data_IF_289779011012
#
_entry.id   IF_289779011012
#
_cell.length_a   1.000
_cell.length_b   1.000
_cell.length_c   1.000
_cell.angle_alpha   90.00
_cell.angle_beta   90.00
_cell.angle_gamma   90.00
#
_symmetry.space_group_name_H-M   'P 1'
#
loop_
_entity.id
_entity.type
_entity.pdbx_description
1 polymer ?
#
# COMPACT_ATOMS: atom_id res chain seq x y z
N UNK A 1 9.86 -23.68 -16.32
CA UNK A 1 11.44 -22.83 -16.31
C UNK A 1 10.96 -21.18 -15.38
N UNK A 2 11.43 -21.58 -14.22
CA UNK A 2 10.65 -19.99 -13.47
C UNK A 2 11.54 -18.84 -14.08
N UNK A 3 11.21 -17.81 -14.16
CA UNK A 3 11.92 -16.72 -14.13
C UNK A 3 12.69 -15.74 -13.60
N UNK A 4 13.76 -15.16 -14.08
CA UNK A 4 15.06 -14.53 -13.36
C UNK A 4 14.10 -14.32 -11.86
N UNK A 5 13.01 -13.84 -11.72
CA UNK A 5 12.53 -13.14 -10.31
C UNK A 5 12.04 -14.02 -9.63
N UNK A 6 11.66 -14.91 -10.04
CA UNK A 6 11.66 -16.09 -8.97
C UNK A 6 12.83 -16.90 -8.15
N UNK A 7 13.93 -16.84 -9.51
CA UNK A 7 15.19 -17.21 -8.95
C UNK A 7 15.91 -15.99 -8.11
N UNK A 8 15.38 -14.66 -8.04
CA UNK A 8 15.98 -14.01 -7.28
C UNK A 8 15.14 -13.87 -5.99
N UNK A 9 14.17 -14.04 -5.59
CA UNK A 9 12.96 -13.51 -4.45
C UNK A 9 13.41 -15.44 -3.71
N UNK A 10 13.47 -16.54 -4.61
CA UNK A 10 13.71 -17.93 -4.09
C UNK A 10 14.50 -17.96 -3.67
N UNK A 11 16.21 -17.66 -4.06
CA UNK A 11 17.61 -17.59 -3.33
C UNK A 11 17.66 -16.56 -2.43
N UNK A 12 16.88 -15.61 -2.18
CA UNK A 12 16.87 -15.00 -0.93
C UNK A 12 16.02 -14.48 -0.27
N UNK A 13 14.61 -15.52 -0.08
CA UNK A 13 13.91 -16.05 0.59
C UNK A 13 14.99 -17.57 1.53
N UNK A 14 15.66 -18.30 0.40
CA UNK A 14 16.34 -19.77 1.20
C UNK A 14 17.51 -18.97 1.87
N UNK A 15 17.78 -18.29 1.55
CA UNK A 15 19.00 -17.61 2.19
C UNK A 15 18.38 -16.88 3.99
N UNK A 16 17.68 -16.09 3.79
CA UNK A 16 16.97 -15.74 5.28
C UNK A 16 16.42 -16.79 6.49
N UNK A 17 15.85 -17.78 5.44
CA UNK A 17 15.41 -19.25 6.23
C UNK A 17 16.49 -19.88 6.86
N UNK A 18 17.05 -20.45 6.09
CA UNK A 18 18.67 -20.24 6.59
C UNK A 18 19.47 -20.07 7.69
N UNK A 19 19.37 -18.73 7.38
CA UNK A 19 19.75 -17.43 8.62
C UNK A 19 19.24 -17.39 10.10
N UNK A 20 17.48 -18.04 9.69
CA UNK A 20 17.16 -17.78 11.04
C UNK A 20 16.71 -18.84 11.69
N UNK A 21 16.84 -20.06 10.88
CA UNK A 21 16.77 -21.22 11.30
C UNK A 21 17.81 -21.87 11.81
N UNK A 22 19.35 -21.12 11.52
CA UNK A 22 20.51 -21.19 12.35
C UNK A 22 20.47 -20.19 14.22
N UNK A 23 19.80 -18.77 13.66
CA UNK A 23 19.76 -18.07 15.06
C UNK A 23 18.45 -18.87 15.96
N UNK A 24 17.46 -19.32 15.31
CA UNK A 24 16.50 -19.91 16.36
C UNK A 24 17.08 -21.11 17.36
N UNK A 25 18.41 -21.30 17.20
CA UNK A 25 18.61 -22.81 18.31
C UNK A 25 19.64 -21.82 19.13
N UNK A 26 19.57 -20.22 18.94
CA UNK A 26 21.07 -19.63 20.02
C UNK A 26 19.79 -19.34 21.57
N UNK A 27 18.44 -19.06 21.16
CA UNK A 27 17.70 -18.10 22.17
C UNK A 27 16.48 -19.25 22.82
N UNK A 28 16.59 -19.81 22.88
CA UNK A 28 15.97 -21.35 23.62
C UNK A 28 16.08 -20.65 25.08
N UNK A 29 16.18 -19.19 26.08
CA UNK A 29 16.68 -19.33 27.34
C UNK A 29 15.65 -18.28 27.50
N UNK A 30 15.15 -17.52 29.00
CA UNK A 30 14.52 -16.57 29.53
C UNK A 30 14.62 -15.77 28.89
N UNK A 31 13.86 -14.28 28.65
CA UNK A 31 14.42 -13.15 28.09
C UNK A 31 15.45 -12.43 29.18
N UNK A 32 16.56 -11.93 28.02
CA UNK A 32 17.40 -11.61 28.99
C UNK A 32 17.53 -10.24 29.02
N UNK A 33 16.64 -9.83 29.42
CA UNK A 33 16.28 -8.03 29.12
C UNK A 33 17.64 -7.30 30.22
N UNK A 34 17.37 -8.35 31.46
CA UNK A 34 18.38 -7.46 32.44
C UNK A 34 19.63 -7.55 32.17
N UNK A 35 20.32 -8.74 30.74
CA UNK A 35 21.80 -8.00 30.84
C UNK A 35 22.12 -7.54 29.37
N UNK A 36 21.13 -6.81 28.67
CA UNK A 36 21.88 -6.02 27.60
C UNK A 36 20.28 -4.60 28.02
N UNK A 37 21.38 -3.79 28.45
CA UNK A 37 21.27 -2.49 28.27
C UNK A 37 22.65 -1.62 27.95
N UNK A 38 23.15 -1.98 26.55
CA UNK A 38 24.27 -1.09 26.77
C UNK A 38 24.12 0.48 26.88
N UNK A 39 24.47 1.34 27.15
CA UNK A 39 24.92 2.73 27.03
C UNK A 39 24.04 3.51 25.78
N UNK A 40 24.51 2.35 24.53
CA UNK A 40 24.22 2.44 23.24
C UNK A 40 22.91 2.26 22.41
N UNK A 41 22.21 1.93 23.90
CA UNK A 41 20.76 1.21 23.34
C UNK A 41 19.64 2.20 23.02
N UNK A 42 18.67 2.45 21.72
CA UNK A 42 18.15 3.61 21.01
C UNK A 42 16.27 3.31 21.67
N UNK A 43 16.71 2.17 22.75
CA UNK A 43 15.30 2.29 23.14
C UNK A 43 15.18 2.54 24.68
N UNK A 44 14.49 3.28 25.62
CA UNK A 44 14.34 3.24 26.57
C UNK A 44 13.72 2.01 27.37
N UNK A 45 14.83 2.22 28.84
CA UNK A 45 14.10 1.18 29.62
C UNK A 45 12.39 0.28 29.17
N UNK A 46 11.76 -1.11 29.59
CA UNK A 46 10.69 -1.36 29.17
C UNK A 46 9.75 -0.74 30.33
N UNK A 47 8.70 -0.19 29.44
CA UNK A 47 8.13 0.36 30.51
C UNK A 47 6.75 -0.96 31.03
N UNK A 48 5.74 -0.82 32.26
CA UNK A 48 5.22 -1.74 32.79
C UNK A 48 4.10 -2.58 31.72
N UNK A 49 3.81 -1.52 30.67
CA UNK A 49 2.76 -1.66 29.87
C UNK A 49 3.77 -2.79 28.19
N UNK A 50 4.73 -2.34 28.61
CA UNK A 50 5.85 -3.36 27.56
C UNK A 50 6.32 -4.83 27.87
N UNK A 51 6.24 -4.40 29.47
CA UNK A 51 6.79 -6.15 30.35
C UNK A 51 5.52 -7.08 29.81
N UNK A 52 4.37 -6.36 30.13
CA UNK A 52 3.09 -6.83 30.08
C UNK A 52 2.78 -7.71 28.58
N UNK A 53 3.43 -6.79 27.53
CA UNK A 53 3.04 -7.29 26.18
C UNK A 53 4.00 -8.37 26.23
N UNK A 54 5.21 -8.22 26.29
CA UNK A 54 6.49 -8.98 26.05
C UNK A 54 6.10 -10.68 27.09
N UNK A 55 4.93 -10.41 28.11
CA UNK A 55 4.41 -11.80 28.86
C UNK A 55 3.06 -12.28 28.42
N UNK A 56 2.86 -12.10 26.87
CA UNK A 56 1.54 -12.02 26.69
C UNK A 56 1.78 -13.51 25.64
N UNK A 57 0.44 -14.22 26.22
CA UNK A 57 0.42 -15.62 25.38
C UNK A 57 -0.37 -15.64 23.89
N UNK A 58 -0.60 -15.58 23.10
CA UNK A 58 -0.75 -15.88 21.50
C UNK A 58 -2.11 -17.51 21.78
N UNK A 59 -2.80 -16.90 22.64
CA UNK A 59 -4.07 -18.70 22.63
C UNK A 59 -4.13 -18.80 21.67
N UNK A 60 -4.56 -17.66 20.37
CA UNK A 60 -5.14 -17.87 18.88
C UNK A 60 -3.32 -17.82 17.92
N UNK A 61 -3.49 -18.90 17.13
CA UNK A 61 -2.28 -18.64 16.04
C UNK A 61 -3.58 -19.11 14.76
N UNK A 62 -3.21 -18.10 13.89
CA UNK A 62 -3.76 -18.48 12.59
C UNK A 62 -2.85 -19.94 12.08
N UNK A 63 -4.02 -20.43 11.69
CA UNK A 63 -3.68 -22.08 11.14
C UNK A 63 -4.03 -21.93 9.39
N UNK A 64 -2.86 -21.68 8.54
CA UNK A 64 -2.31 -20.98 7.07
C UNK A 64 -4.06 -22.74 6.34
N UNK A 65 -4.11 -24.06 6.91
CA UNK A 65 -4.82 -24.80 5.77
C UNK A 65 -6.69 -24.87 6.90
N UNK A 66 -6.61 -24.70 7.63
CA UNK A 66 -8.43 -24.39 8.30
C UNK A 66 -9.05 -23.39 8.39
N UNK A 67 -7.77 -22.26 8.26
CA UNK A 67 -8.54 -20.82 8.67
C UNK A 67 -9.27 -19.85 7.63
N UNK A 68 -8.35 -20.32 6.14
CA UNK A 68 -8.72 -20.44 5.02
C UNK A 68 -8.89 -21.18 4.14
N UNK A 69 -10.33 -20.31 3.28
CA UNK A 69 -11.37 -21.33 2.43
C UNK A 69 -10.45 -21.69 1.57
N UNK A 70 -9.33 -22.47 0.88
CA UNK A 70 -8.68 -22.95 -0.17
C UNK A 70 -9.87 -23.89 -0.92
N UNK A 71 -10.39 -24.11 -0.06
CA UNK A 71 -11.56 -24.98 -1.14
C UNK A 71 -12.64 -24.23 -2.57
N UNK A 72 -12.18 -22.96 -1.87
CA UNK A 72 -13.29 -21.73 -2.88
C UNK A 72 -12.45 -20.83 -3.53
N UNK A 73 -11.04 -21.43 -4.00
CA UNK A 73 -10.11 -20.61 -5.02
C UNK A 73 -11.05 -20.12 -6.24
N UNK A 74 -11.66 -21.00 -6.57
CA UNK A 74 -12.36 -20.60 -7.76
C UNK A 74 -13.45 -19.93 -7.91
N UNK A 75 -14.08 -20.11 -6.73
CA UNK A 75 -15.20 -19.53 -6.56
C UNK A 75 -15.04 -18.17 -7.40
N UNK A 76 -16.13 -17.35 -8.22
CA UNK A 76 -16.58 -16.01 -8.60
C UNK A 76 -16.31 -15.28 -7.34
N UNK A 77 -16.21 -13.87 -7.07
CA UNK A 77 -16.34 -12.85 -6.21
C UNK A 77 -15.16 -11.49 -7.34
N UNK A 78 -16.11 -10.40 -6.23
CA UNK A 78 -14.88 -9.16 -6.31
C UNK A 78 -13.65 -9.26 -5.40
N UNK A 79 -12.56 -8.75 -5.54
CA UNK A 79 -11.30 -8.49 -4.67
C UNK A 79 -11.26 -7.11 -3.99
N UNK A 80 -12.13 -6.35 -4.75
CA UNK A 80 -12.13 -4.55 -4.32
C UNK A 80 -13.64 -4.13 -4.39
N UNK A 81 -14.31 -3.60 -2.96
CA UNK A 81 -15.39 -3.03 -3.06
C UNK A 81 -15.45 -1.54 -3.90
N UNK A 82 -16.41 -1.19 -4.30
CA UNK A 82 -16.81 0.25 -4.96
C UNK A 82 -16.14 1.53 -4.56
N UNK A 83 -16.59 1.14 -2.67
CA UNK A 83 -16.42 2.10 -1.71
C UNK A 83 -14.77 1.92 -1.81
N UNK A 84 -14.18 0.90 -1.16
CA UNK A 84 -12.21 1.02 -1.37
C UNK A 84 -11.56 1.58 -2.72
N UNK A 85 -12.00 1.29 -3.98
CA UNK A 85 -11.89 1.97 -5.50
C UNK A 85 -12.54 3.29 -5.15
N UNK A 86 -13.09 3.98 -5.02
CA UNK A 86 -13.63 5.35 -4.26
C UNK A 86 -12.70 6.41 -3.69
N UNK A 87 -12.30 5.45 -2.91
CA UNK A 87 -11.05 5.85 -1.66
C UNK A 87 -9.41 6.90 -2.65
N UNK A 88 -9.42 5.44 -3.69
CA UNK A 88 -8.59 5.90 -4.43
C UNK A 88 -8.74 6.82 -6.00
N UNK A 89 -10.18 7.12 -5.77
CA UNK A 89 -10.31 7.82 -7.28
C UNK A 89 -11.29 6.79 -8.23
N UNK A 90 -10.99 5.78 -7.93
CA UNK A 90 -11.35 5.21 -9.17
C UNK A 90 -13.21 4.97 -9.27
N UNK A 91 -13.45 4.89 -10.23
CA UNK A 91 -15.24 5.01 -10.58
C UNK A 91 -15.27 3.57 -11.51
N UNK A 92 -15.49 2.16 -10.77
CA UNK A 92 -15.93 1.20 -11.64
C UNK A 92 -16.76 1.03 -12.67
N UNK A 93 -17.88 2.49 -12.24
CA UNK A 93 -19.05 2.53 -13.62
C UNK A 93 -18.20 3.02 -15.01
N UNK A 94 -17.08 3.75 -14.63
CA UNK A 94 -16.68 4.21 -15.93
C UNK A 94 -15.84 3.13 -16.45
N UNK A 95 -15.35 2.07 -16.15
CA UNK A 95 -14.70 0.83 -16.35
C UNK A 95 -15.51 -0.46 -17.16
N UNK A 96 -16.85 -0.01 -16.92
CA UNK A 96 -17.81 -1.20 -17.78
C UNK A 96 -18.20 -0.93 -19.06
N UNK A 97 -17.65 0.40 -19.18
CA UNK A 97 -17.57 0.97 -21.13
C UNK A 97 -16.76 0.18 -22.05
N UNK A 98 -15.60 -0.57 -21.43
CA UNK A 98 -14.55 -1.57 -21.73
C UNK A 98 -14.84 -3.24 -21.29
N UNK A 99 -15.50 -3.86 -22.56
CA UNK A 99 -15.59 -5.31 -22.49
C UNK A 99 -14.25 -6.28 -21.40
N UNK A 100 -14.67 -6.73 -20.21
CA UNK A 100 -13.11 -7.23 -19.53
C UNK A 100 -12.61 -5.86 -18.32
N UNK A 101 -12.08 -5.19 -19.01
CA UNK A 101 -11.64 -3.92 -18.03
C UNK A 101 -11.47 -4.17 -16.79
N UNK A 102 -13.00 -4.00 -16.22
CA UNK A 102 -13.17 -4.49 -14.79
C UNK A 102 -12.71 -5.31 -14.44
N UNK A 103 -12.85 -6.89 -15.03
CA UNK A 103 -12.66 -7.99 -14.12
C UNK A 103 -10.81 -8.14 -14.13
N UNK A 104 -10.19 -7.34 -15.08
CA UNK A 104 -8.70 -7.20 -15.64
C UNK A 104 -8.40 -6.11 -14.37
N UNK A 105 -8.81 -5.31 -13.78
CA UNK A 105 -8.24 -4.45 -12.91
C UNK A 105 -8.72 -4.79 -11.35
N UNK A 106 -9.76 -5.58 -11.39
CA UNK A 106 -10.11 -6.17 -10.39
C UNK A 106 -9.41 -7.69 -10.20
N UNK A 107 -8.31 -8.25 -10.61
CA UNK A 107 -7.38 -9.17 -10.68
C UNK A 107 -5.81 -8.47 -10.69
N UNK A 108 -5.59 -7.79 -11.32
CA UNK A 108 -4.18 -6.87 -11.30
C UNK A 108 -4.19 -6.30 -9.92
N UNK A 109 -5.04 -5.60 -9.40
CA UNK A 109 -5.02 -5.12 -8.01
C UNK A 109 -5.12 -5.68 -7.03
N UNK A 110 -5.66 -6.94 -6.97
CA UNK A 110 -5.52 -8.01 -6.15
C UNK A 110 -4.28 -9.11 -6.33
N UNK A 111 -3.78 -9.24 -7.16
CA UNK A 111 -2.01 -10.30 -7.60
C UNK A 111 -1.21 -8.97 -6.99
N UNK A 112 -1.15 -7.52 -7.38
CA UNK A 112 -0.51 -6.32 -6.55
C UNK A 112 -0.77 -6.37 -5.38
N UNK A 113 -1.73 -6.08 -4.51
CA UNK A 113 -1.49 -6.32 -3.32
C UNK A 113 -1.09 -7.45 -2.47
N UNK A 114 -1.21 -8.44 -3.12
CA UNK A 114 -0.63 -9.46 -2.49
C UNK A 114 0.85 -9.98 -2.49
N UNK A 115 1.66 -9.51 -3.77
CA UNK A 115 3.23 -9.17 -3.76
C UNK A 115 3.65 -7.80 -3.29
N UNK A 116 2.92 -6.99 -2.48
CA UNK A 116 3.39 -5.90 -2.34
C UNK A 116 2.94 -6.67 -0.70
N UNK A 117 2.37 -6.76 0.14
CA UNK A 117 2.05 -7.50 1.44
C UNK A 117 3.14 -8.44 1.61
N UNK A 118 3.33 -9.52 0.73
CA UNK A 118 4.74 -10.01 0.54
C UNK A 118 5.65 -9.83 0.73
N UNK A 119 6.34 -8.45 -0.09
CA UNK A 119 8.00 -7.79 -0.23
C UNK A 119 7.60 -7.05 0.71
N UNK A 120 6.94 -6.47 1.80
CA UNK A 120 6.57 -5.57 2.98
C UNK A 120 6.98 -6.46 3.76
N UNK A 121 6.31 -7.30 3.91
CA UNK A 121 6.25 -8.41 5.05
C UNK A 121 7.67 -8.97 5.32
N UNK A 122 8.10 -9.47 3.74
CA UNK A 122 9.67 -9.89 4.41
C UNK A 122 10.57 -8.96 4.74
N UNK A 123 10.52 -7.71 4.05
CA UNK A 123 11.14 -6.45 4.24
C UNK A 123 11.32 -6.52 5.97
N UNK A 124 10.39 -6.22 6.45
CA UNK A 124 10.36 -6.39 7.91
C UNK A 124 10.89 -7.52 9.04
N UNK A 125 10.28 -9.08 8.18
CA UNK A 125 11.02 -9.59 8.93
C UNK A 125 13.09 -9.55 8.77
N UNK A 126 13.34 -9.34 6.95
CA UNK A 126 14.34 -8.68 7.63
C UNK A 126 15.23 -7.44 8.24
N UNK A 127 14.44 -6.77 8.83
CA UNK A 127 14.48 -5.33 9.54
C UNK A 127 14.99 -6.13 10.86
N UNK A 128 13.99 -7.03 11.47
CA UNK A 128 14.29 -7.57 12.50
C UNK A 128 15.52 -8.61 12.97
N UNK A 129 15.66 -9.18 12.04
CA UNK A 129 17.05 -9.92 11.77
C UNK A 129 18.39 -9.15 11.52
N UNK A 130 18.74 -8.12 10.93
CA UNK A 130 19.87 -7.32 10.80
C UNK A 130 20.02 -6.35 11.87
N UNK A 131 18.55 -5.79 12.15
CA UNK A 131 18.65 -4.85 13.42
C UNK A 131 18.83 -5.48 15.16
N UNK A 132 18.37 -6.71 15.10
CA UNK A 132 19.03 -8.03 16.12
C UNK A 132 20.37 -7.68 16.01
N UNK A 133 21.07 -8.54 14.56
CA UNK A 133 21.96 -8.65 14.71
C UNK A 133 23.12 -7.91 15.23
N UNK A 134 22.73 -6.42 14.47
CA UNK A 134 23.57 -4.85 14.78
C UNK A 134 23.16 -5.06 16.73
N UNK A 135 22.33 -5.30 17.07
CA UNK A 135 22.32 -5.47 18.63
C UNK A 135 21.59 -3.71 18.83
N UNK A 136 20.84 -3.33 17.85
CA UNK A 136 20.68 -1.96 17.91
C UNK A 136 18.67 -2.48 18.42
N UNK A 137 18.05 -3.34 17.78
CA UNK A 137 16.80 -4.24 18.26
C UNK A 137 17.01 -5.23 19.63
N UNK A 138 16.13 -5.14 20.71
CA UNK A 138 16.50 -6.26 21.75
C UNK A 138 15.96 -7.21 21.36
N UNK A 139 16.49 -8.26 21.82
CA UNK A 139 15.74 -9.58 21.87
C UNK A 139 13.94 -10.00 22.41
N UNK A 140 13.05 -9.74 21.86
CA UNK A 140 12.11 -9.72 22.61
C UNK A 140 11.07 -11.00 21.78
N UNK A 141 10.26 -11.37 23.03
CA UNK A 141 9.13 -12.30 22.99
C UNK A 141 8.30 -11.71 21.50
N UNK A 142 8.17 -10.59 21.50
CA UNK A 142 7.18 -10.12 20.50
C UNK A 142 7.82 -10.21 18.82
N UNK A 143 8.95 -9.51 19.13
CA UNK A 143 9.27 -10.18 18.07
C UNK A 143 9.64 -11.74 17.20
N UNK A 144 9.40 -12.42 18.23
CA UNK A 144 9.84 -13.47 17.99
C UNK A 144 8.00 -14.48 17.87
N UNK A 145 7.48 -13.50 18.05
CA UNK A 145 6.43 -13.99 17.61
C UNK A 145 5.81 -13.54 16.11
N UNK A 146 5.99 -12.00 16.13
CA UNK A 146 6.25 -11.24 14.49
C UNK A 146 7.14 -12.32 13.90
N UNK A 147 8.05 -12.92 14.30
CA UNK A 147 8.58 -13.66 13.02
C UNK A 147 8.12 -15.11 12.49
N UNK A 148 7.00 -15.86 13.61
CA UNK A 148 6.30 -16.67 13.43
C UNK A 148 4.75 -16.60 12.90
N UNK A 149 4.14 -15.23 12.81
CA UNK A 149 3.43 -14.60 11.95
C UNK A 149 3.44 -14.10 10.39
N UNK A 150 4.28 -13.10 10.63
CA UNK A 150 4.40 -12.86 9.43
C UNK A 150 4.99 -13.86 8.08
N UNK A 151 5.46 -15.45 8.37
CA UNK A 151 6.35 -16.30 7.61
C UNK A 151 4.69 -16.41 7.47
N UNK A 152 3.92 -16.85 7.88
CA UNK A 152 2.44 -17.84 7.66
C UNK A 152 1.79 -16.34 6.35
N UNK A 153 1.97 -15.21 6.48
CA UNK A 153 1.15 -14.16 6.05
C UNK A 153 1.75 -14.33 4.67
N UNK A 154 3.51 -14.24 4.57
CA UNK A 154 4.06 -14.53 3.02
C UNK A 154 3.30 -15.66 2.69
N UNK A 155 3.01 -16.71 3.38
CA UNK A 155 3.18 -18.08 2.37
C UNK A 155 1.40 -17.65 1.94
N UNK A 156 1.18 -17.12 2.98
CA UNK A 156 -1.00 -16.86 2.58
C UNK A 156 -1.07 -16.44 1.02
N UNK A 157 -0.38 -14.96 1.24
CA UNK A 157 -0.32 -14.49 0.33
C UNK A 157 0.34 -14.51 -1.27
N UNK A 158 1.27 -15.20 -0.90
CA UNK A 158 2.28 -15.77 -2.63
C UNK A 158 1.34 -17.30 -2.87
N UNK A 159 0.25 -18.03 -2.45
CA UNK A 159 -0.25 -18.94 -2.28
C UNK A 159 -1.02 -18.32 -3.25
N UNK A 160 -2.11 -17.12 -2.91
CA UNK A 160 -3.40 -16.42 -3.30
C UNK A 160 -2.30 -15.56 -4.77
N UNK A 161 -1.63 -14.98 -4.65
CA UNK A 161 -0.73 -14.39 -6.04
C UNK A 161 -0.96 -15.36 -6.60
N UNK A 162 -0.12 -16.60 -6.75
CA UNK A 162 0.31 -18.04 -7.52
C UNK A 162 -1.16 -18.13 -8.38
N UNK A 163 -2.34 -18.87 -7.03
CA UNK A 163 -3.34 -18.96 -7.39
C UNK A 163 -4.14 -17.84 -8.87
N UNK A 164 -4.09 -16.65 -8.34
CA UNK A 164 -4.41 -15.30 -9.12
C UNK A 164 -3.53 -15.34 -10.52
N UNK A 165 -2.59 -15.34 -10.59
CA UNK A 165 -1.99 -15.21 -11.98
C UNK A 165 -2.04 -16.76 -12.23
N UNK A 166 -2.48 -18.04 -12.35
CA UNK A 166 -2.26 -19.15 -12.67
C UNK A 166 -3.82 -18.94 -13.84
N UNK A 167 -4.82 -18.26 -13.16
CA UNK A 167 -5.87 -18.08 -14.00
C UNK A 167 -5.51 -17.66 -15.44
N UNK A 168 -4.60 -16.78 -15.07
CA UNK A 168 -4.27 -15.99 -16.37
C UNK A 168 -2.78 -15.70 -16.78
N UNK A 169 -2.12 -16.97 -17.24
CA UNK A 169 -0.40 -16.96 -17.04
C UNK A 169 -0.10 -16.03 -18.51
N UNK A 170 -0.71 -15.53 -19.06
CA UNK A 170 -0.04 -14.75 -20.72
C UNK A 170 -0.11 -13.38 -19.67
N UNK A 171 -1.09 -13.12 -19.13
CA UNK A 171 -1.36 -11.64 -18.50
C UNK A 171 -0.66 -11.56 -17.45
N UNK A 172 -0.25 -12.40 -16.97
CA UNK A 172 0.40 -11.98 -16.08
C UNK A 172 2.07 -12.12 -15.82
N UNK A 173 2.67 -12.90 -17.08
CA UNK A 173 3.90 -12.79 -17.33
C UNK A 173 4.13 -11.28 -17.56
N UNK A 174 3.07 -10.30 -18.46
CA UNK A 174 3.85 -9.19 -18.68
C UNK A 174 3.25 -8.05 -17.13
N UNK A 175 2.58 -8.73 -16.60
CA UNK A 175 2.25 -7.45 -15.55
C UNK A 175 3.39 -7.92 -14.36
N UNK A 176 4.10 -8.78 -14.31
CA UNK A 176 5.15 -9.25 -13.44
C UNK A 176 6.35 -8.34 -13.75
N UNK A 177 6.58 -7.70 -14.89
CA UNK A 177 7.26 -6.77 -15.60
C UNK A 177 7.34 -5.11 -14.53
N UNK A 178 5.92 -4.92 -14.88
CA UNK A 178 5.03 -3.76 -13.82
C UNK A 178 5.10 -3.46 -12.75
N UNK A 179 4.95 -4.99 -11.63
CA UNK A 179 4.93 -5.01 -10.51
C UNK A 179 7.04 -5.28 -9.87
N UNK A 180 7.93 -5.92 -10.60
CA UNK A 180 9.15 -5.71 -10.97
C UNK A 180 9.76 -4.23 -10.44
N UNK A 181 9.13 -3.33 -11.38
CA UNK A 181 9.57 -1.68 -11.31
C UNK A 181 8.84 -1.29 -10.34
N UNK A 182 7.69 -1.83 -10.14
CA UNK A 182 7.21 -0.93 -9.17
C UNK A 182 7.53 -0.80 -7.38
N UNK A 183 8.44 -2.25 -7.56
CA UNK A 183 9.30 -2.44 -6.10
C UNK A 183 10.53 -1.86 -6.30
N UNK A 184 10.59 -1.20 -7.41
CA UNK A 184 12.00 -0.27 -7.34
C UNK A 184 12.00 0.93 -6.44
N UNK A 185 10.68 1.64 -6.39
CA UNK A 185 10.13 3.06 -5.96
C UNK A 185 9.26 2.97 -4.88
N UNK A 186 8.81 2.00 -4.54
CA UNK A 186 8.33 1.56 -2.59
C UNK A 186 9.64 2.42 -2.12
N UNK A 187 9.24 2.75 -0.91
CA UNK A 187 9.72 3.25 0.10
C UNK A 187 10.89 2.03 0.71
N UNK A 188 10.71 1.25 1.01
CA UNK A 188 11.49 0.08 1.40
C UNK A 188 12.12 -0.09 0.48
N UNK A 189 12.60 0.37 -0.47
CA UNK A 189 13.64 -0.09 -1.55
C UNK A 189 14.75 0.51 -1.54
N UNK A 190 16.20 -0.74 -0.93
CA UNK A 190 17.09 0.05 -0.75
C UNK A 190 17.45 0.75 0.87
N UNK A 191 16.02 0.81 1.72
CA UNK A 191 16.12 1.54 2.69
C UNK A 191 17.02 0.43 3.98
N UNK A 192 17.84 2.20 4.76
CA UNK A 192 18.65 0.76 6.04
C UNK A 192 19.09 2.21 6.83
N UNK A 193 19.94 2.06 7.75
CA UNK A 193 20.03 3.02 8.93
C UNK A 193 21.15 4.37 8.51
N UNK A 194 21.82 3.87 7.26
CA UNK A 194 22.16 5.22 6.88
C UNK A 194 21.79 5.66 6.49
N UNK A 195 20.18 5.72 5.59
CA UNK A 195 19.78 6.95 5.28
C UNK A 195 19.65 8.36 5.97
N UNK A 196 19.36 7.35 7.49
CA UNK A 196 18.39 8.46 8.22
C UNK A 196 19.49 9.23 9.13
N UNK A 197 19.54 10.30 9.66
CA UNK A 197 20.60 10.83 10.72
C UNK A 197 21.28 10.29 12.36
N UNK A 198 19.37 9.59 12.19
CA UNK A 198 20.32 8.28 13.66
C UNK A 198 19.52 6.72 12.92
N UNK A 199 20.23 6.65 13.44
CA UNK A 199 19.10 4.75 13.77
C UNK A 199 17.99 5.11 14.68
N UNK A 200 17.96 5.49 15.67
CA UNK A 200 16.56 5.94 16.16
C UNK A 200 15.47 6.46 15.25
N UNK A 201 15.65 7.47 14.71
CA UNK A 201 14.85 7.88 13.56
C UNK A 201 14.80 7.08 12.52
N UNK A 202 15.73 6.36 11.94
CA UNK A 202 15.57 4.93 11.22
C UNK A 202 14.39 4.06 12.04
N UNK A 203 14.46 3.36 12.71
CA UNK A 203 13.81 2.84 13.71
C UNK A 203 11.99 3.48 13.50
N UNK A 204 12.11 4.51 13.99
CA UNK A 204 10.82 5.25 13.85
C UNK A 204 9.83 5.47 12.79
N UNK A 205 10.70 5.76 11.89
CA UNK A 205 10.40 5.46 10.10
C UNK A 205 9.38 4.30 10.00
N UNK A 206 10.52 2.83 10.41
CA UNK A 206 9.83 1.92 10.34
C UNK A 206 8.67 1.51 10.68
N UNK A 207 9.15 1.98 12.27
CA UNK A 207 7.76 1.40 12.70
C UNK A 207 6.28 2.47 12.79
N UNK A 208 6.49 3.60 11.95
CA UNK A 208 5.68 4.11 11.62
C UNK A 208 4.99 3.51 10.40
N UNK A 209 5.67 3.05 9.57
CA UNK A 209 5.21 2.50 8.12
C UNK A 209 4.30 0.93 9.32
N UNK A 210 5.02 0.25 9.75
CA UNK A 210 4.45 -1.02 10.32
C UNK A 210 2.98 -0.56 10.38
N UNK A 211 2.83 -0.12 11.68
CA UNK A 211 1.45 0.53 12.20
C UNK A 211 0.65 1.15 11.05
N UNK A 212 0.96 1.64 10.22
CA UNK A 212 0.29 2.00 9.14
C UNK A 212 -0.35 1.24 8.32
N UNK A 213 0.68 0.19 7.65
CA UNK A 213 0.41 -1.21 7.13
C UNK A 213 -0.71 -1.84 7.83
N UNK A 214 -0.22 -2.18 9.46
CA UNK A 214 -1.34 -3.06 9.77
C UNK A 214 -2.71 -2.07 10.34
N UNK A 215 -2.62 -0.95 10.65
CA UNK A 215 -4.28 -0.15 10.41
C UNK A 215 -4.86 -0.24 9.14
N UNK A 216 -3.76 -0.39 7.85
CA UNK A 216 -4.58 -0.28 6.46
C UNK A 216 -5.23 -1.98 6.42
N UNK A 217 -4.29 -2.99 6.94
CA UNK A 217 -4.71 -4.24 6.72
C UNK A 217 -6.38 -4.37 7.36
N UNK A 218 -6.36 -3.84 9.32
CA UNK A 218 -7.95 -3.56 9.58
C UNK A 218 -8.76 -3.53 8.93
N UNK A 219 -8.72 -1.94 8.02
CA UNK A 219 -9.62 -1.36 7.04
C UNK A 219 -9.97 -1.82 6.36
N UNK A 220 -8.83 -2.74 5.35
CA UNK A 220 -9.17 -3.49 4.31
C UNK A 220 -10.29 -4.42 4.61
N UNK A 221 -9.85 -5.52 5.64
CA UNK A 221 -10.88 -6.44 5.80
C UNK A 221 -12.33 -5.83 6.27
N UNK A 222 -12.22 -4.70 7.19
CA UNK A 222 -13.78 -4.05 7.51
C UNK A 222 -14.45 -3.86 6.43
N UNK A 223 -13.57 -2.89 5.28
CA UNK A 223 -14.46 -2.64 3.99
C UNK A 223 -14.85 -4.27 3.48
N UNK A 224 -14.10 -4.94 2.86
CA UNK A 224 -14.70 -6.31 2.21
C UNK A 224 -15.61 -6.99 2.71
N UNK A 225 -15.85 -7.08 4.40
CA UNK A 225 -16.90 -7.72 5.08
C UNK A 225 -18.12 -7.30 4.78
N UNK A 226 -18.21 -5.85 4.66
CA UNK A 226 -19.52 -4.94 4.48
C UNK A 226 -19.63 -5.47 2.33
N UNK A 227 -18.83 -6.29 1.51
CA UNK A 227 -19.11 -6.06 0.34
C UNK A 227 -19.91 -6.87 -0.17
N UNK A 228 -20.89 -6.84 -1.23
CA UNK A 228 -21.24 -7.70 -1.70
C UNK A 228 -20.53 -8.81 -2.73
N UNK A 229 -20.94 -9.98 -2.49
CA UNK A 229 -19.69 -10.64 -3.80
C UNK A 229 -18.64 -11.01 -4.06
N UNK A 230 -18.04 -10.87 -2.38
CA UNK A 230 -16.59 -10.57 -2.40
C UNK A 230 -15.86 -12.11 -2.54
N UNK A 231 -15.12 -12.35 -3.36
CA UNK A 231 -14.23 -13.59 -3.40
C UNK A 231 -13.97 -14.09 -1.95
N UNK A 232 -14.77 -15.65 -1.64
CA UNK A 232 -14.94 -16.45 -0.35
C UNK A 232 -13.25 -16.04 0.49
N UNK A 233 -12.35 -16.50 -0.65
CA UNK A 233 -10.86 -17.14 -0.10
C UNK A 233 -10.23 -16.11 0.05
N UNK A 234 -10.22 -14.68 -0.63
CA UNK A 234 -10.26 -13.27 -0.05
C UNK A 234 -10.35 -13.00 0.85
N UNK A 235 -11.92 -12.82 1.21
CA UNK A 235 -12.30 -12.53 2.78
C UNK A 235 -11.60 -13.21 3.50
N UNK A 236 -11.71 -14.33 3.38
CA UNK A 236 -11.38 -15.45 4.44
C UNK A 236 -9.59 -15.47 5.09
N UNK A 237 -8.88 -14.62 3.70
CA UNK A 237 -7.49 -14.62 4.05
C UNK A 237 -6.64 -13.49 4.90
N UNK A 238 -7.88 -12.37 4.12
CA UNK A 238 -7.75 -11.06 5.07
C UNK A 238 -8.02 -10.88 6.55
N UNK A 239 -9.31 -12.06 6.86
CA UNK A 239 -9.94 -12.17 7.80
C UNK A 239 -8.90 -12.59 8.60
N UNK A 240 -8.05 -13.71 8.79
CA UNK A 240 -6.93 -14.38 8.98
C UNK A 240 -6.08 -13.40 9.38
N UNK A 241 -5.43 -12.68 8.50
CA UNK A 241 -4.17 -11.93 8.70
C UNK A 241 -4.96 -10.49 9.50
N UNK A 242 -6.15 -10.03 9.30
CA UNK A 242 -6.13 -8.72 10.50
C UNK A 242 -6.47 -9.45 11.64
N UNK A 243 -6.79 -10.52 11.88
CA UNK A 243 -6.35 -11.31 13.72
C UNK A 243 -5.37 -10.87 13.82
N UNK A 244 -4.33 -10.97 13.30
CA UNK A 244 -2.92 -10.72 13.76
C UNK A 244 -2.71 -9.61 14.14
N UNK A 245 -2.56 -8.80 12.53
CA UNK A 245 -2.64 -7.74 12.83
C UNK A 245 -3.11 -6.39 13.64
N UNK A 246 -3.70 -7.16 14.36
CA UNK A 246 -4.42 -6.15 15.47
C UNK A 246 -3.48 -6.23 16.43
N UNK A 247 -2.94 -7.46 16.68
CA UNK A 247 -1.51 -7.31 17.66
C UNK A 247 -0.68 -6.53 17.41
N UNK A 248 -0.27 -6.87 16.38
CA UNK A 248 0.79 -6.23 15.38
C UNK A 248 1.10 -4.65 15.83
N UNK A 249 -0.54 -3.82 15.49
CA UNK A 249 -0.65 -2.10 15.69
C UNK A 249 -0.35 -2.34 17.16
N UNK A 250 -0.61 -3.23 18.06
CA UNK A 250 -0.12 -2.74 19.62
C UNK A 250 1.03 -2.79 19.99
N UNK A 251 1.80 -3.69 19.21
CA UNK A 251 3.13 -3.95 19.36
C UNK A 251 4.03 -3.21 18.99
N UNK A 252 3.62 -2.65 17.67
CA UNK A 252 4.21 -1.62 16.83
C UNK A 252 4.29 -0.40 17.80
N UNK A 253 3.41 -0.24 18.40
CA UNK A 253 2.68 1.45 19.09
C UNK A 253 3.81 1.26 20.52
N UNK A 254 4.13 0.05 21.06
CA UNK A 254 4.73 -0.23 22.23
C UNK A 254 6.03 -0.02 22.02
N UNK A 255 6.47 -0.28 20.50
CA UNK A 255 8.22 -0.33 20.13
C UNK A 255 8.46 1.56 19.94
N UNK A 256 7.26 2.37 19.34
CA UNK A 256 7.52 3.78 18.51
C UNK A 256 7.62 4.28 20.59
N UNK A 257 6.87 3.90 21.29
CA UNK A 257 7.05 3.97 22.61
C UNK A 257 8.00 4.11 23.32
N UNK A 258 8.42 3.25 22.78
CA UNK A 258 9.62 3.09 23.46
C UNK A 258 11.14 3.69 22.78
N UNK A 259 11.05 4.51 21.73
CA UNK A 259 12.39 5.04 21.26
C UNK A 259 12.67 5.88 22.21
N UNK A 260 13.86 6.35 22.47
CA UNK A 260 14.21 7.34 22.56
C UNK A 260 14.62 8.90 21.66
N UNK A 261 13.47 9.44 21.58
CA UNK A 261 13.48 10.44 21.03
C UNK A 261 12.38 11.82 21.14
N UNK A 262 13.18 12.62 21.14
CA UNK A 262 12.11 13.38 22.03
C UNK A 262 11.15 13.85 20.62
N UNK A 263 10.22 14.85 21.75
CA UNK A 263 8.41 14.98 20.98
C UNK A 263 9.34 16.29 19.74
N UNK A 264 10.11 17.22 19.50
CA UNK A 264 10.08 17.80 18.39
C UNK A 264 10.66 16.71 17.07
N UNK A 265 11.42 15.72 17.64
CA UNK A 265 12.20 15.08 16.37
C UNK A 265 11.17 14.34 15.72
N UNK A 266 9.90 13.78 16.61
CA UNK A 266 8.85 12.45 16.59
C UNK A 266 7.93 13.44 15.36
N UNK A 267 7.92 14.91 15.74
CA UNK A 267 6.66 16.10 15.22
C UNK A 267 7.25 16.19 13.71
N UNK A 268 8.59 16.32 13.04
CA UNK A 268 9.54 16.12 12.32
C UNK A 268 9.59 15.16 11.22
N UNK A 269 9.70 14.14 11.81
CA UNK A 269 9.85 12.88 11.09
C UNK A 269 8.59 12.31 10.66
N UNK A 270 7.31 12.63 11.67
CA UNK A 270 6.69 12.17 11.51
C UNK A 270 5.58 13.20 10.70
N UNK A 271 5.46 14.31 10.16
CA UNK A 271 5.20 15.24 9.23
C UNK A 271 5.79 14.62 7.48
N UNK A 272 7.07 14.17 8.21
CA UNK A 272 7.72 13.96 7.04
C UNK A 272 7.43 11.99 6.33
N UNK A 273 7.10 11.39 7.43
CA UNK A 273 6.24 10.69 6.54
C UNK A 273 4.99 10.35 6.11
N UNK A 274 4.20 11.37 6.60
CA UNK A 274 2.92 11.52 6.17
C UNK A 274 3.17 12.48 4.90
N UNK A 275 3.70 13.46 4.47
CA UNK A 275 4.36 13.78 3.24
C UNK A 275 4.77 13.07 2.16
N UNK A 276 5.07 12.06 2.56
CA UNK A 276 5.79 10.97 1.78
C UNK A 276 4.64 9.90 1.25
N UNK A 277 3.88 9.90 2.03
CA UNK A 277 2.70 9.07 1.39
C UNK A 277 1.82 9.89 0.68
N UNK A 278 1.62 11.00 0.56
CA UNK A 278 1.19 12.22 -0.36
C UNK A 278 1.70 12.38 -1.83
N UNK A 279 2.70 11.77 -1.59
CA UNK A 279 3.95 11.61 -2.97
C UNK A 279 3.39 10.77 -3.68
N UNK A 280 4.18 10.49 -5.20
CA UNK A 280 3.49 9.39 -6.01
C UNK A 280 4.07 8.01 -5.52
N UNK A 281 4.94 7.98 -4.67
CA UNK A 281 5.50 6.71 -3.98
C UNK A 281 5.04 6.49 -2.71
N UNK A 282 3.68 7.22 -2.40
CA UNK A 282 3.00 7.09 -1.15
C UNK A 282 2.85 5.13 -1.06
N UNK A 283 2.52 5.12 0.49
CA UNK A 283 1.94 3.68 0.68
C UNK A 283 0.65 3.79 0.46
N UNK A 284 0.10 4.20 -0.73
CA UNK A 284 -1.25 3.99 -0.98
C UNK A 284 -0.43 2.23 -1.64
N UNK A 285 -1.29 1.20 -0.74
CA UNK A 285 -0.77 -0.13 -1.12
C UNK A 285 -1.12 -1.01 -2.86
N UNK A 286 -1.15 0.13 -3.71
CA UNK A 286 -1.35 -0.12 -5.16
C UNK A 286 -0.58 0.98 -5.77
N UNK A 287 0.47 0.83 -6.50
CA UNK A 287 0.92 2.02 -6.94
C UNK A 287 -0.55 1.91 -8.64
N UNK A 288 -1.06 2.82 -8.68
CA UNK A 288 -1.87 2.55 -9.31
C UNK A 288 -1.90 2.96 -10.68
N UNK A 289 -0.80 3.77 -11.07
CA UNK A 289 -0.11 4.41 -11.78
C UNK A 289 0.61 3.01 -12.89
N UNK A 290 0.87 1.79 -12.31
CA UNK A 290 1.98 0.98 -12.53
C UNK A 290 0.52 -0.21 -13.26
N UNK A 291 -0.53 -0.45 -12.67
CA UNK A 291 -1.87 -1.14 -12.71
C UNK A 291 -2.05 -0.67 -14.05
N UNK A 292 -2.49 1.15 -13.93
CA UNK A 292 -3.18 1.50 -15.38
C UNK A 292 -1.86 1.29 -16.39
N UNK A 293 -0.60 1.49 -16.40
CA UNK A 293 0.10 1.33 -17.46
C UNK A 293 0.25 -0.32 -18.16
N UNK A 294 -0.14 -1.02 -17.08
CA UNK A 294 -0.17 -2.52 -17.42
C UNK A 294 -1.58 -2.75 -18.47
N UNK A 295 -2.51 -1.65 -17.37
CA UNK A 295 -4.04 -1.91 -18.76
C UNK A 295 -4.16 -1.65 -19.93
N UNK A 296 -3.17 0.25 -20.22
CA UNK A 296 -3.59 0.34 -21.44
C UNK A 296 -2.91 -0.14 -21.95
N UNK A 297 -2.07 -1.35 -22.10
CA UNK A 297 -1.04 -2.42 -23.07
C UNK A 297 -2.24 -3.55 -23.37
N UNK A 298 -3.10 -3.72 -21.93
CA UNK A 298 -4.17 -4.73 -22.63
C UNK A 298 -5.35 -4.27 -23.45
N UNK A 299 -5.38 -2.87 -23.40
CA UNK A 299 -6.90 -2.46 -23.66
C UNK A 299 -6.60 -1.48 -24.65
N UNK A 300 -6.10 -1.22 -25.33
CA UNK A 300 -6.08 0.51 -26.31
C UNK A 300 -6.75 1.78 -26.03
N UNK A 301 -8.28 1.23 -25.47
CA UNK A 301 -9.52 2.06 -25.62
C UNK A 301 -9.61 2.74 -24.10
N UNK A 302 -8.98 1.98 -22.94
CA UNK A 302 -8.34 2.59 -22.04
C UNK A 302 -7.71 4.09 -21.85
N UNK A 303 -7.18 4.76 -22.90
CA UNK A 303 -6.30 5.87 -23.44
C UNK A 303 -7.70 7.05 -23.67
N UNK A 304 -8.93 6.41 -23.51
CA UNK A 304 -9.81 7.43 -23.61
C UNK A 304 -11.13 7.99 -22.58
N UNK A 305 -10.02 7.27 -21.37
CA UNK A 305 -10.94 7.36 -19.94
C UNK A 305 -10.05 8.31 -19.33
N UNK A 306 -10.38 9.49 -19.58
CA UNK A 306 -9.42 10.48 -19.24
C UNK A 306 -9.32 10.27 -17.44
N UNK A 307 -10.23 10.52 -16.47
CA UNK A 307 -10.68 10.48 -15.55
C UNK A 307 -9.69 9.43 -14.72
N UNK A 308 -9.12 8.37 -15.22
CA UNK A 308 -8.48 7.75 -13.71
C UNK A 308 -7.08 8.02 -14.14
N UNK A 309 -6.86 8.52 -15.38
CA UNK A 309 -5.41 8.98 -15.55
C UNK A 309 -4.96 10.25 -14.75
N UNK A 310 -5.65 11.71 -14.87
CA UNK A 310 -5.75 12.40 -14.14
C UNK A 310 -5.99 12.37 -12.83
N UNK A 311 -7.18 11.48 -12.22
CA UNK A 311 -6.98 11.34 -11.05
C UNK A 311 -5.86 10.45 -10.31
N UNK A 312 -4.89 9.77 -10.84
CA UNK A 312 -3.78 9.21 -10.49
C UNK A 312 -2.49 10.29 -10.45
N UNK A 313 -2.66 10.87 -11.26
CA UNK A 313 -1.43 11.80 -11.56
C UNK A 313 -1.72 13.04 -10.62
N UNK A 314 -3.28 13.31 -10.30
CA UNK A 314 -2.96 14.77 -10.02
C UNK A 314 -3.03 14.59 -8.13
N UNK A 315 -1.83 16.11 -7.61
CA UNK A 315 -1.46 15.60 -6.05
C UNK A 315 -2.60 15.99 -5.30
N UNK A 316 -3.18 16.92 -5.54
CA UNK A 316 -4.58 17.07 -4.59
C UNK A 316 -5.90 15.74 -4.27
N UNK A 317 -5.80 14.94 -5.96
CA UNK A 317 -7.02 14.12 -5.34
C UNK A 317 -6.09 13.04 -4.59
N UNK A 318 -4.66 12.13 -5.01
CA UNK A 318 -4.19 11.52 -4.22
C UNK A 318 -4.52 11.96 -1.98
N UNK A 319 -3.68 13.54 -2.13
CA UNK A 319 -4.02 13.87 -0.71
C UNK A 319 -5.33 14.03 -0.17
N UNK A 320 -6.41 14.16 -1.10
CA UNK A 320 -7.64 14.28 -0.69
C UNK A 320 -8.08 13.02 -0.22
N UNK A 321 -7.80 12.14 -1.23
CA UNK A 321 -8.10 10.38 -0.86
C UNK A 321 -7.30 9.84 0.10
N UNK A 322 -6.19 9.98 0.63
CA UNK A 322 -5.44 10.03 1.75
C UNK A 322 -5.92 10.47 2.80
N UNK A 323 -6.74 11.59 2.85
CA UNK A 323 -7.34 12.27 3.92
C UNK A 323 -8.47 11.44 3.98
N UNK A 324 -9.24 11.06 3.28
CA UNK A 324 -10.34 10.20 3.43
C UNK A 324 -9.84 8.85 4.48
N UNK A 325 -9.09 8.26 3.98
CA UNK A 325 -8.57 6.80 4.54
C UNK A 325 -7.80 7.20 6.00
N UNK A 326 -7.26 7.93 6.09
CA UNK A 326 -6.92 7.84 7.48
C UNK A 326 -7.79 8.65 8.35
N UNK A 327 -8.98 9.27 8.12
CA UNK A 327 -9.87 9.49 9.16
C UNK A 327 -11.03 8.91 8.98
N UNK A 328 -10.91 7.61 7.88
CA UNK A 328 -12.36 6.45 8.13
C UNK A 328 -12.70 5.75 9.14
N UNK A 329 -13.29 5.90 9.29
CA UNK A 329 -13.75 4.68 10.78
C UNK A 329 -12.74 5.09 12.47
N UNK A 330 -11.90 6.45 12.20
CA UNK A 330 -10.89 5.54 13.03
C UNK A 330 -10.04 4.64 13.24
N UNK A 331 -10.11 3.87 12.26
CA UNK A 331 -9.06 3.17 12.02
C UNK A 331 -7.44 3.20 12.07
N UNK A 332 -7.01 4.58 11.36
CA UNK A 332 -5.68 4.90 11.65
C UNK A 332 -5.31 5.83 12.74
N UNK A 333 -5.94 5.61 13.78
CA UNK A 333 -5.62 6.89 14.66
C UNK A 333 -4.17 6.68 16.16
N UNK A 334 -3.84 5.28 15.16
CA UNK A 334 -2.67 4.76 16.29
C UNK A 334 -1.09 5.69 14.93
N UNK A 335 -1.30 5.29 13.89
CA UNK A 335 -0.95 6.19 12.72
C UNK A 335 -0.80 7.69 13.17
N UNK A 336 -2.31 8.30 13.67
CA UNK A 336 -1.96 9.61 13.38
C UNK A 336 -1.41 10.40 14.77
N UNK A 337 -1.88 9.63 15.82
CA UNK A 337 -0.89 9.65 16.90
C UNK A 337 0.49 9.62 17.10
N UNK A 338 1.06 8.94 16.82
CA UNK A 338 2.25 7.94 16.49
C UNK A 338 2.84 9.23 15.60
N UNK A 339 2.56 9.74 14.48
CA UNK A 339 3.12 10.43 13.76
C UNK A 339 2.73 12.11 14.17
N UNK A 340 2.51 12.47 15.35
CA UNK A 340 1.78 13.87 15.94
C UNK A 340 1.12 14.67 14.66
N UNK A 341 -0.02 14.24 13.59
CA UNK A 341 -0.37 14.53 12.89
C UNK A 341 -1.41 15.59 12.80
N UNK A 342 -2.18 15.64 14.18
CA UNK A 342 -2.58 16.94 14.64
C UNK A 342 -2.25 17.95 14.96
N UNK A 343 -0.50 17.95 14.83
CA UNK A 343 0.50 19.15 15.16
C UNK A 343 0.41 19.99 13.78
N UNK A 344 0.20 19.20 12.24
CA UNK A 344 0.21 20.36 11.48
C UNK A 344 -0.80 19.39 10.74
N UNK A 345 -1.90 19.04 10.40
CA UNK A 345 -3.23 18.38 9.59
C UNK A 345 -3.24 19.73 9.01
N UNK A 346 -3.65 20.66 9.81
CA UNK A 346 -4.25 21.96 9.02
C UNK A 346 -3.76 22.85 8.12
N UNK A 347 -1.87 22.60 8.07
CA UNK A 347 -1.23 23.13 7.16
C UNK A 347 -1.10 21.80 5.80
N UNK A 348 -0.83 21.01 6.24
CA UNK A 348 -0.97 19.63 5.33
C UNK A 348 -2.42 19.79 4.20
N UNK A 349 -3.62 19.96 4.62
CA UNK A 349 -4.74 19.77 4.10
C UNK A 349 -5.51 21.21 4.78
N UNK A 350 -5.63 22.25 3.58
CA UNK A 350 -5.87 23.45 4.20
C UNK A 350 -7.28 23.23 3.77
N UNK A 351 -8.71 23.19 4.52
CA UNK A 351 -9.75 23.04 4.24
C UNK A 351 -10.47 21.72 4.71
N UNK A 352 -9.27 21.09 5.87
CA UNK A 352 -10.12 20.14 6.23
C UNK A 352 -10.84 18.66 5.44
N UNK A 353 -11.48 17.82 6.45
CA UNK A 353 -11.51 16.35 5.59
C UNK A 353 -13.67 17.12 4.92
N UNK A 354 -14.23 18.05 5.42
CA UNK A 354 -15.54 18.48 4.51
C UNK A 354 -15.34 18.62 3.14
N UNK A 355 -14.28 19.06 2.42
CA UNK A 355 -14.67 19.01 1.39
C UNK A 355 -15.26 18.07 0.43
N UNK A 356 -16.12 17.08 0.17
CA UNK A 356 -16.46 16.43 -0.79
C UNK A 356 -15.80 16.39 -1.70
N UNK A 357 -14.87 15.25 -2.02
CA UNK A 357 -13.74 15.05 -3.25
C UNK A 357 -14.43 15.30 -4.42
N UNK A 358 -15.68 14.63 -4.52
CA UNK A 358 -16.62 14.65 -5.66
C UNK A 358 -18.22 14.22 -5.70
N UNK A 359 -18.97 15.29 -5.13
CA UNK A 359 -20.53 15.06 -5.24
C UNK A 359 -21.24 15.27 -6.08
N UNK A 360 -20.51 15.17 -7.38
CA UNK A 360 -21.46 15.45 -8.79
C UNK A 360 -20.69 14.48 -9.77
N UNK A 361 -19.93 12.77 -9.39
CA UNK A 361 -20.46 12.03 -10.17
C UNK A 361 -21.52 11.35 -10.05
N UNK A 362 -22.80 11.67 -11.08
CA UNK A 362 -24.39 11.58 -11.11
C UNK A 362 -24.29 10.09 -10.28
N UNK A 363 -24.47 9.57 -9.34
CA UNK A 363 -25.47 8.29 -9.45
C UNK A 363 -26.06 8.03 -10.35
N UNK A 364 -25.98 7.04 -11.09
CA UNK A 364 -26.86 6.06 -12.18
C UNK A 364 -28.67 6.94 -11.84
N UNK A 365 -29.09 7.58 -12.71
CA UNK A 365 -30.16 7.78 -13.00
C UNK A 365 -30.68 6.59 -13.72
N UNK A 366 -31.72 5.85 -13.72
CA UNK A 366 -32.23 4.68 -14.01
C UNK A 366 -31.76 4.48 -15.74
N UNK A 367 -31.07 3.26 -16.30
CA UNK A 367 -30.90 3.25 -17.58
C UNK A 367 -32.07 2.66 -18.47
N UNK A 368 -32.86 3.71 -18.90
CA UNK A 368 -33.12 3.29 -20.03
C UNK A 368 -32.76 3.60 -21.29
N UNK A 369 -32.93 2.58 -22.70
CA UNK A 369 -31.84 3.06 -23.74
C UNK A 369 -31.83 3.86 -24.35
N UNK A 370 -31.22 5.24 -24.30
CA UNK A 370 -31.42 6.25 -25.02
C UNK A 370 -31.32 5.67 -26.86
N UNK A 371 -31.87 5.72 -27.42
CA UNK A 371 -31.46 6.00 -28.84
C UNK A 371 -30.53 7.02 -28.79
N UNK A 372 -29.50 6.99 -30.01
CA UNK A 372 -29.02 8.18 -29.69
C UNK A 372 -29.45 8.82 -31.34
N UNK A 373 -29.72 9.99 -31.09
CA UNK A 373 -29.81 10.97 -32.11
C UNK A 373 -28.50 12.11 -32.32
N UNK A 374 -28.23 12.51 -33.44
CA UNK A 374 -26.63 12.84 -33.57
C UNK A 374 -26.46 14.37 -33.11
N UNK A 375 -27.68 15.25 -32.23
CA UNK A 375 -27.06 16.30 -32.37
C UNK A 375 -27.52 17.31 -30.83
N UNK A 376 -27.10 16.17 -29.86
CA UNK A 376 -27.63 17.10 -28.72
C UNK A 376 -26.15 16.37 -27.51
N UNK A 377 -24.49 16.99 -27.77
CA UNK A 377 -23.76 16.38 -26.64
C UNK A 377 -23.20 17.76 -26.50
N UNK A 378 -23.92 18.79 -25.44
CA UNK A 378 -23.43 19.43 -24.73
C UNK A 378 -24.70 19.89 -22.98
N UNK A 379 -24.40 18.76 -22.05
CA UNK A 379 -24.90 18.84 -20.93
C UNK A 379 -24.15 17.67 -20.39
N UNK A 380 -23.80 17.86 -19.07
CA UNK A 380 -23.85 16.73 -18.09
C UNK A 380 -22.16 16.01 -18.05
N UNK A 381 -21.25 16.94 -17.61
CA UNK A 381 -19.79 16.72 -17.16
C UNK A 381 -19.71 18.12 -16.16
N UNK A 382 -19.55 17.53 -15.00
CA UNK A 382 -19.03 18.76 -13.32
C UNK A 382 -18.13 19.70 -14.14
N UNK A 383 -18.67 20.45 -13.84
CA UNK A 383 -17.07 22.04 -14.33
C UNK A 383 -15.72 21.63 -14.08
N UNK A 384 -15.64 21.00 -12.50
CA UNK A 384 -14.18 21.00 -12.49
C UNK A 384 -13.37 19.85 -13.02
N UNK A 385 -14.23 18.55 -14.12
CA UNK A 385 -13.87 18.17 -14.81
C UNK A 385 -13.78 18.68 -16.17
N UNK A 386 -14.96 19.42 -16.87
CA UNK A 386 -14.66 20.53 -17.98
C UNK A 386 -13.42 21.07 -17.42
N UNK A 387 -13.04 22.00 -16.53
CA UNK A 387 -12.03 22.80 -16.21
C UNK A 387 -10.73 21.87 -17.04
N UNK A 388 -10.27 21.00 -16.35
CA UNK A 388 -8.97 19.92 -17.02
C UNK A 388 -9.44 19.69 -17.80
N UNK A 389 -10.34 19.29 -18.89
CA UNK A 389 -10.02 18.97 -19.97
C UNK A 389 -9.95 20.20 -20.85
N UNK A 390 -10.85 21.67 -20.43
CA UNK A 390 -10.53 22.52 -21.25
C UNK A 390 -9.13 23.37 -21.22
N UNK A 391 -8.60 22.95 -20.29
CA UNK A 391 -7.01 23.22 -20.00
C UNK A 391 -6.03 22.86 -20.68
N UNK A 392 -6.49 21.32 -20.80
CA UNK A 392 -5.42 20.39 -21.79
C UNK A 392 -5.79 20.37 -22.77
N UNK A 393 -6.83 20.73 -23.30
CA UNK A 393 -7.45 21.42 -24.68
C UNK A 393 -6.72 22.71 -25.46
N UNK A 394 -6.45 23.18 -24.30
CA UNK A 394 -6.00 24.52 -24.69
C UNK A 394 -4.71 24.89 -24.82
N UNK A 395 -4.01 23.63 -24.20
CA UNK A 395 -2.50 23.55 -23.81
C UNK A 395 -2.22 23.14 -25.78
N UNK A 396 -2.91 22.15 -26.12
CA UNK A 396 -2.58 21.62 -27.71
C UNK A 396 -3.11 22.27 -28.52
N UNK A 397 -3.62 23.37 -28.21
CA UNK A 397 -4.06 24.80 -29.54
C UNK A 397 -2.99 25.81 -29.63
N UNK A 398 -2.03 25.67 -28.72
CA UNK A 398 -0.96 26.82 -29.09
C UNK A 398 -0.24 26.43 -30.26
N UNK A 399 -0.05 27.40 -31.24
CA UNK A 399 0.71 26.80 -32.77
C UNK A 399 2.02 27.08 -32.04
N UNK A 400 2.98 25.80 -33.15
CA UNK A 400 4.22 26.24 -32.60
C UNK A 400 4.79 27.32 -33.61
N UNK A 401 5.88 28.27 -33.12
CA UNK A 401 6.05 29.33 -34.00
C UNK A 401 6.67 28.77 -35.52
N UNK A 402 6.24 29.11 -36.22
CA UNK A 402 6.53 28.71 -37.62
C UNK A 402 8.25 29.51 -37.97
N UNK A 403 9.19 28.12 -38.48
CA UNK A 403 10.27 28.93 -38.24
C UNK A 403 10.72 29.50 -39.48
N UNK A 404 10.89 30.85 -39.45
CA UNK A 404 10.98 31.70 -41.05
C UNK A 404 12.64 31.49 -41.41
N UNK A 405 12.25 30.46 -42.85
CA UNK A 405 13.69 30.21 -43.37
C UNK A 405 14.78 31.54 -43.59
N UNK A 406 15.56 31.51 -43.09
CA UNK A 406 16.87 32.74 -43.49
C UNK A 406 17.32 32.31 -44.68
N UNK A 407 16.67 32.82 -46.01
CA UNK A 407 17.56 32.63 -47.40
C UNK A 407 18.82 33.55 -47.38
N UNK A 408 20.12 32.38 -47.16
CA UNK A 408 21.45 33.20 -47.85
C UNK A 408 21.19 33.43 -49.00
N UNK A 409 21.52 34.82 -49.35
CA UNK A 409 22.39 36.05 -50.56
C UNK A 409 23.90 35.36 -50.06
N UNK A 410 24.18 34.71 -50.97
CA UNK A 410 26.05 34.86 -51.68
C UNK A 410 26.09 35.84 -52.74
N UNK A 411 27.32 36.64 -52.49
CA UNK A 411 27.86 37.73 -53.42
C UNK A 411 27.19 37.20 -54.62
N UNK A 412 27.57 38.71 -55.46
CA UNK A 412 28.40 39.40 -56.35
C UNK A 412 28.23 40.75 -56.27
#
# INVERSE_FOLDING_TARGET
>A
MGTLHDRYCLSRFLQVRREGEEHKQLYRGTPKWETILSDSSIYLPPSEKFKKLEARNTNYRFDLERDIRWKDIDSPGMYFTDEMLAMYGMDMSLLGSIKGLDATIQWAMAVYICEDFVALEEYVLRFFNEEQASGHLPGSRSVELFDEEEIKHVRMFRRLADALKAKRPDVAARFDKYLADSFKTVWWHGDHAGNYPSVAIYHFIIWLHAVFFEEYSLYLYDVLKQGDNIQPVWLSAHYAHMREETQHVITDMAYLDQLDLDEETRKQWGRWFIEKQLGKDGLIFIQPEKVWKFLMECYTDVEYIPALVSLLSNPEVRKQGFLQLIHYKNFFHRTKDASRFSTFAAELFPGGHNKPIIKNIPHRADTRPIIADSNTVQATLPWSIYFVIEQQRNRIKKPTPSSRTARSRKQA
#
